data_IF_650722557138
#
_entry.id   IF_650722557138
#
_cell.length_a   1.000
_cell.length_b   1.000
_cell.length_c   1.000
_cell.angle_alpha   90.00
_cell.angle_beta   90.00
_cell.angle_gamma   90.00
#
_symmetry.space_group_name_H-M   'P 1'
#
loop_
_entity.id
_entity.type
_entity.pdbx_description
1 polymer ?
#
# COMPACT_ATOMS: atom_id res chain seq x y z
N UNK A 1 -23.42 24.95 20.54
CA UNK A 1 -22.82 23.78 20.42
C UNK A 1 -23.49 22.69 19.42
N UNK A 2 -23.35 22.66 18.03
CA UNK A 2 -23.91 21.34 16.83
C UNK A 2 -22.61 20.41 17.13
N UNK A 3 -23.90 18.79 17.15
CA UNK A 3 -22.87 17.96 17.35
C UNK A 3 -21.99 17.18 16.24
N UNK A 4 -20.78 16.90 16.36
CA UNK A 4 -20.29 16.28 15.15
C UNK A 4 -20.58 14.83 15.11
N UNK A 5 -21.42 14.60 15.78
CA UNK A 5 -21.70 13.17 15.85
C UNK A 5 -22.88 12.72 14.77
N UNK A 6 -23.77 13.89 14.32
CA UNK A 6 -24.61 13.88 13.65
C UNK A 6 -24.33 14.31 12.57
N UNK A 7 -23.32 14.90 11.61
CA UNK A 7 -22.72 14.83 10.64
C UNK A 7 -22.16 13.21 10.15
N UNK A 8 -21.17 12.63 10.95
CA UNK A 8 -20.95 11.45 10.73
C UNK A 8 -21.97 10.26 10.23
N UNK A 9 -23.25 10.14 11.01
CA UNK A 9 -24.35 9.54 10.44
C UNK A 9 -24.86 9.40 9.00
N UNK A 10 -24.91 11.22 8.36
CA UNK A 10 -25.64 11.46 7.58
C UNK A 10 -24.39 10.90 6.50
N UNK A 11 -22.92 10.93 6.81
CA UNK A 11 -22.16 10.48 5.70
C UNK A 11 -22.40 8.81 5.96
N UNK A 12 -22.21 8.28 6.71
CA UNK A 12 -22.60 6.96 6.49
C UNK A 12 -23.84 6.67 5.77
N UNK A 13 -25.01 7.13 5.81
CA UNK A 13 -26.12 7.22 5.27
C UNK A 13 -25.77 7.33 3.98
N UNK A 14 -25.41 8.41 3.16
CA UNK A 14 -24.77 8.50 1.83
C UNK A 14 -23.64 7.43 1.14
N UNK A 15 -22.98 6.81 1.96
CA UNK A 15 -22.33 5.76 1.38
C UNK A 15 -22.69 4.61 1.29
N UNK A 16 -23.58 4.26 2.38
CA UNK A 16 -24.39 3.08 1.86
C UNK A 16 -25.45 3.20 1.30
N UNK A 17 -26.13 4.16 0.74
CA UNK A 17 -27.23 4.52 -0.47
C UNK A 17 -26.45 4.50 -1.66
N UNK A 18 -24.82 5.26 -1.64
CA UNK A 18 -24.51 5.17 -2.78
C UNK A 18 -23.65 3.76 -3.17
N UNK A 19 -23.47 3.05 -2.12
CA UNK A 19 -22.89 1.49 -2.60
C UNK A 19 -24.47 1.16 -2.98
N UNK A 20 -25.42 1.09 -2.49
CA UNK A 20 -26.40 0.30 -2.90
C UNK A 20 -26.84 0.51 -4.81
N UNK A 21 -26.80 1.64 -4.57
CA UNK A 21 -27.44 2.68 -5.95
C UNK A 21 -26.39 1.52 -7.39
N UNK A 22 -24.71 1.65 -6.65
CA UNK A 22 -23.82 0.86 -7.40
C UNK A 22 -24.34 -0.43 -7.90
N UNK A 23 -24.38 -1.17 -6.75
CA UNK A 23 -25.27 -2.73 -6.61
C UNK A 23 -26.53 -2.45 -7.82
N UNK A 24 -27.08 -2.10 -7.73
CA UNK A 24 -28.17 -1.89 -8.46
C UNK A 24 -28.10 -1.53 -10.13
N UNK A 25 -26.98 -0.49 -10.14
CA UNK A 25 -26.43 -0.52 -11.84
C UNK A 25 -25.99 -1.55 -11.95
N UNK A 26 -24.99 -1.84 -11.26
CA UNK A 26 -24.67 -3.28 -11.66
C UNK A 26 -24.90 -4.52 -12.30
N UNK A 27 -26.57 -4.50 -11.47
CA UNK A 27 -27.50 -6.07 -11.50
C UNK A 27 -27.91 -5.85 -12.77
N UNK A 28 -28.63 -4.41 -12.96
CA UNK A 28 -29.43 -3.47 -14.29
C UNK A 28 -27.96 -3.76 -15.36
N UNK A 29 -27.04 -3.55 -15.37
CA UNK A 29 -25.79 -4.04 -16.20
C UNK A 29 -25.93 -5.16 -16.66
N UNK A 30 -25.83 -6.10 -15.79
CA UNK A 30 -25.98 -7.53 -16.07
C UNK A 30 -26.68 -8.15 -16.90
N UNK A 31 -27.84 -7.91 -16.36
CA UNK A 31 -29.17 -8.23 -17.14
C UNK A 31 -29.56 -7.52 -18.55
N UNK A 32 -28.88 -6.24 -18.55
CA UNK A 32 -28.69 -5.20 -19.94
C UNK A 32 -27.88 -6.72 -20.72
N UNK A 33 -26.97 -7.25 -20.24
CA UNK A 33 -25.34 -7.38 -20.96
C UNK A 33 -26.19 -9.14 -21.77
N UNK A 34 -26.64 -9.51 -20.40
CA UNK A 34 -27.26 -11.05 -20.69
C UNK A 34 -28.70 -10.89 -21.86
N UNK A 35 -28.98 -10.28 -21.80
CA UNK A 35 -30.08 -10.02 -22.85
C UNK A 35 -29.51 -9.88 -24.48
N UNK A 36 -28.70 -8.68 -24.28
CA UNK A 36 -27.81 -8.41 -25.69
C UNK A 36 -26.67 -9.69 -26.01
N UNK A 37 -26.08 -10.45 -24.82
CA UNK A 37 -25.60 -11.63 -25.30
C UNK A 37 -26.36 -12.59 -26.25
N UNK A 38 -27.32 -13.14 -25.59
CA UNK A 38 -28.61 -14.25 -26.23
C UNK A 38 -28.58 -13.90 -27.54
N UNK A 39 -28.55 -12.69 -27.50
CA UNK A 39 -29.47 -12.11 -29.20
C UNK A 39 -27.81 -12.08 -30.44
N UNK A 40 -26.91 -12.18 -30.25
CA UNK A 40 -25.82 -12.65 -30.69
C UNK A 40 -26.03 -13.58 -31.64
N UNK A 41 -24.74 -14.17 -32.48
CA UNK A 41 -24.68 -15.09 -33.60
C UNK A 41 -23.55 -15.36 -33.33
N UNK A 42 -22.36 -16.11 -32.88
CA UNK A 42 -23.16 -17.16 -32.07
C UNK A 42 -24.08 -16.58 -31.04
N UNK A 43 -24.92 -17.31 -30.36
CA UNK A 43 -25.17 -16.89 -28.63
C UNK A 43 -24.01 -16.63 -28.17
N UNK A 44 -23.86 -15.55 -26.57
CA UNK A 44 -22.54 -15.60 -25.92
C UNK A 44 -23.34 -16.00 -24.73
N UNK A 45 -21.91 -16.39 -23.73
CA UNK A 45 -22.70 -17.06 -22.37
C UNK A 45 -23.33 -15.89 -21.67
N UNK A 46 -24.09 -16.36 -20.47
CA UNK A 46 -24.83 -14.99 -19.67
C UNK A 46 -23.59 -15.02 -18.19
N UNK A 47 -23.18 -13.69 -17.76
CA UNK A 47 -22.60 -13.85 -16.86
C UNK A 47 -23.93 -13.41 -15.84
N UNK A 48 -23.32 -13.91 -14.78
CA UNK A 48 -23.70 -13.69 -12.89
C UNK A 48 -23.29 -13.10 -12.05
N UNK A 49 -24.17 -12.68 -11.13
CA UNK A 49 -23.21 -11.66 -10.04
C UNK A 49 -22.04 -12.15 -9.55
N UNK A 50 -21.75 -13.52 -9.14
CA UNK A 50 -21.04 -14.29 -8.62
C UNK A 50 -19.93 -14.25 -9.48
N UNK A 51 -19.84 -14.17 -10.82
CA UNK A 51 -19.10 -13.95 -11.94
C UNK A 51 -18.49 -12.59 -11.91
N UNK A 52 -18.99 -11.58 -11.92
CA UNK A 52 -18.94 -10.00 -11.34
C UNK A 52 -18.06 -10.30 -10.07
N UNK A 53 -18.23 -10.43 -8.72
CA UNK A 53 -17.53 -10.54 -7.89
C UNK A 53 -16.51 -11.08 -7.57
N UNK A 54 -16.51 -12.35 -8.19
CA UNK A 54 -14.57 -12.68 -8.70
C UNK A 54 -14.26 -11.69 -9.34
N UNK A 55 -14.34 -11.53 -10.24
CA UNK A 55 -14.06 -10.43 -11.24
C UNK A 55 -13.47 -8.90 -10.48
N UNK A 56 -14.62 -8.26 -9.67
CA UNK A 56 -14.05 -7.36 -9.30
C UNK A 56 -13.48 -7.10 -8.13
N UNK A 57 -13.12 -8.08 -7.53
CA UNK A 57 -11.99 -8.66 -6.37
C UNK A 57 -10.90 -8.35 -6.96
N UNK A 58 -10.48 -8.63 -8.52
CA UNK A 58 -9.77 -8.63 -9.31
C UNK A 58 -9.06 -7.31 -9.86
N UNK A 59 -9.58 -6.24 -9.55
CA UNK A 59 -9.43 -4.84 -10.43
C UNK A 59 -9.54 -5.12 -11.57
N UNK A 60 -10.24 -6.08 -12.39
CA UNK A 60 -10.48 -6.41 -14.27
C UNK A 60 -11.81 -5.67 -14.58
N UNK A 61 -12.11 -4.73 -14.75
CA UNK A 61 -13.48 -4.48 -16.02
C UNK A 61 -12.98 -4.66 -17.03
N UNK A 62 -12.33 -5.80 -17.57
CA UNK A 62 -11.89 -6.00 -18.64
C UNK A 62 -12.74 -7.10 -19.06
N UNK A 63 -13.97 -7.22 -18.84
CA UNK A 63 -15.03 -7.69 -18.94
C UNK A 63 -16.06 -6.99 -19.86
N UNK A 64 -15.60 -5.90 -20.66
CA UNK A 64 -15.92 -4.70 -21.60
C UNK A 64 -14.96 -4.55 -22.70
N UNK A 65 -14.03 -5.47 -22.55
CA UNK A 65 -13.08 -4.97 -23.44
C UNK A 65 -12.76 -6.07 -25.18
N UNK A 66 -14.04 -6.03 -25.17
CA UNK A 66 -14.97 -6.90 -26.63
C UNK A 66 -14.19 -7.10 -27.57
N UNK A 67 -12.79 -6.00 -28.22
CA UNK A 67 -11.93 -6.04 -29.12
C UNK A 67 -10.75 -6.65 -28.73
N UNK A 68 -10.26 -6.92 -28.02
CA UNK A 68 -9.07 -8.08 -28.31
C UNK A 68 -9.92 -9.47 -27.58
N UNK A 69 -8.42 -10.24 -28.63
CA UNK A 69 -8.46 -11.86 -27.92
C UNK A 69 -8.81 -12.37 -26.76
N UNK A 70 -10.21 -13.25 -26.21
CA UNK A 70 -10.37 -13.78 -24.98
C UNK A 70 -9.55 -14.18 -24.28
N UNK A 71 -8.87 -13.19 -23.27
CA UNK A 71 -8.09 -13.36 -22.21
C UNK A 71 -8.07 -14.43 -21.22
N UNK A 72 -9.85 -14.57 -21.24
CA UNK A 72 -10.04 -15.85 -20.25
C UNK A 72 -9.43 -17.11 -20.29
N UNK A 73 -9.70 -17.21 -21.23
CA UNK A 73 -9.19 -18.76 -21.87
C UNK A 73 -7.79 -18.98 -21.15
N UNK A 74 -6.98 -18.09 -21.53
CA UNK A 74 -5.34 -18.03 -20.71
C UNK A 74 -5.27 -18.46 -19.81
N UNK A 75 -4.10 -19.62 -19.48
CA UNK A 75 -3.78 -20.00 -17.90
C UNK A 75 -3.77 -18.79 -16.93
N UNK A 76 -2.82 -17.69 -16.99
CA UNK A 76 -2.89 -16.75 -16.39
C UNK A 76 -3.76 -15.50 -16.23
N UNK A 77 -5.11 -15.53 -17.00
CA UNK A 77 -6.17 -14.97 -16.58
C UNK A 77 -7.04 -16.06 -15.43
N UNK A 78 -6.98 -17.53 -15.49
CA UNK A 78 -7.61 -18.21 -14.67
C UNK A 78 -7.49 -17.84 -12.82
N UNK A 79 -8.27 -17.44 -12.29
CA UNK A 79 -8.20 -17.16 -10.48
C UNK A 79 -7.19 -17.62 -9.93
N UNK A 80 -7.14 -19.28 -10.11
CA UNK A 80 -6.33 -20.16 -9.46
C UNK A 80 -5.06 -19.89 -9.59
N UNK A 81 -4.43 -19.85 -10.65
CA UNK A 81 -3.24 -19.62 -11.57
C UNK A 81 -2.77 -17.72 -11.15
N UNK A 82 -3.71 -17.23 -11.30
CA UNK A 82 -3.51 -16.03 -10.76
C UNK A 82 -3.15 -15.69 -8.86
N UNK A 83 -3.96 -16.49 -8.54
CA UNK A 83 -3.34 -16.62 -6.70
C UNK A 83 -2.00 -17.17 -6.57
N UNK A 84 -1.66 -18.25 -7.30
CA UNK A 84 -1.13 -18.89 -7.37
C UNK A 84 0.97 -17.70 -8.18
N UNK A 85 0.32 -17.21 -8.78
CA UNK A 85 1.55 -16.53 -9.11
C UNK A 85 1.42 -15.13 -8.52
N UNK A 86 0.46 -14.31 -8.01
CA UNK A 86 0.54 -13.14 -6.68
C UNK A 86 1.62 -14.28 -5.38
N UNK A 87 1.26 -15.35 -4.89
CA UNK A 87 2.38 -15.89 -4.02
C UNK A 87 3.38 -15.99 -4.64
N UNK A 88 3.52 -16.75 -5.43
CA UNK A 88 5.13 -16.83 -6.27
C UNK A 88 6.30 -15.23 -6.20
N UNK A 89 5.31 -14.67 -6.67
CA UNK A 89 6.01 -13.15 -7.25
C UNK A 89 5.88 -12.45 -5.58
N UNK A 90 4.85 -12.49 -4.90
CA UNK A 90 5.44 -12.13 -3.62
C UNK A 90 6.80 -13.06 -2.83
N UNK A 91 6.45 -14.30 -2.86
CA UNK A 91 7.51 -14.82 -2.38
C UNK A 91 8.94 -14.67 -2.70
N UNK A 92 9.00 -14.74 -4.21
CA UNK A 92 10.22 -13.55 -5.07
C UNK A 92 11.05 -12.45 -4.50
N UNK A 93 9.86 -11.34 -4.50
CA UNK A 93 9.82 -10.32 -3.90
C UNK A 93 10.23 -10.27 -2.35
N UNK A 94 9.29 -10.80 -1.40
CA UNK A 94 10.17 -11.17 0.12
C UNK A 94 11.64 -11.64 0.25
N UNK A 95 12.33 -12.09 -0.71
CA UNK A 95 14.01 -12.57 -1.00
C UNK A 95 14.66 -11.36 -1.56
N UNK A 96 14.24 -10.33 -2.55
CA UNK A 96 14.67 -9.25 -2.85
C UNK A 96 14.98 -8.67 -1.49
N UNK A 97 13.36 -8.18 -1.20
CA UNK A 97 12.85 -7.16 -0.05
C UNK A 97 14.21 -7.47 1.27
N UNK A 98 14.36 -8.94 1.02
CA UNK A 98 15.19 -9.05 2.54
C UNK A 98 16.61 -8.44 2.56
N UNK A 99 17.00 -8.85 1.31
CA UNK A 99 18.52 -8.08 1.09
C UNK A 99 18.41 -6.60 1.33
N UNK A 100 17.40 -5.92 0.76
CA UNK A 100 17.43 -4.50 0.83
C UNK A 100 17.04 -3.83 2.04
N UNK A 101 16.59 -5.01 2.94
CA UNK A 101 16.33 -4.30 4.27
C UNK A 101 17.42 -4.01 5.04
N UNK A 102 18.50 -5.23 4.71
CA UNK A 102 19.99 -4.77 5.07
C UNK A 102 20.81 -4.03 4.68
N UNK A 103 20.54 -3.97 3.63
CA UNK A 103 21.32 -2.23 3.04
C UNK A 103 20.56 -1.10 3.46
N UNK A 104 19.36 -1.04 3.51
CA UNK A 104 18.38 0.11 4.60
C UNK A 104 18.81 0.34 5.74
N UNK A 105 18.87 -0.64 6.61
CA UNK A 105 19.29 -0.77 8.17
C UNK A 105 20.65 -0.14 7.82
N UNK A 106 21.66 -0.42 6.98
CA UNK A 106 22.93 -0.24 7.41
C UNK A 106 23.00 1.40 7.06
N UNK A 107 22.14 2.16 5.76
CA UNK A 107 22.21 3.38 5.61
C UNK A 107 21.86 4.03 6.56
N UNK A 108 20.64 4.04 7.20
CA UNK A 108 20.01 4.44 8.20
C UNK A 108 20.86 4.68 9.97
N UNK A 109 21.54 3.46 9.69
CA UNK A 109 22.49 3.81 10.91
C UNK A 109 23.78 4.65 10.93
N UNK A 110 24.18 4.53 9.30
CA UNK A 110 25.44 5.09 9.19
C UNK A 110 24.97 6.68 9.25
N UNK A 111 23.39 6.96 8.53
CA UNK A 111 23.05 8.91 8.66
C UNK A 111 22.67 9.20 10.11
N UNK A 112 22.26 8.54 10.59
CA UNK A 112 21.68 8.66 11.95
C UNK A 112 23.01 8.94 12.87
N UNK A 113 24.15 8.55 12.50
CA UNK A 113 25.68 8.54 13.24
C UNK A 113 26.43 9.71 12.93
N UNK A 114 26.39 9.78 11.11
CA UNK A 114 26.96 11.10 10.64
C UNK A 114 26.72 12.52 10.95
N UNK A 115 25.30 12.40 11.41
CA UNK A 115 24.17 13.18 11.48
C UNK A 115 24.41 13.77 13.16
N UNK A 116 24.58 12.91 13.51
CA UNK A 116 24.89 13.18 15.03
C UNK A 116 26.45 13.76 15.51
N UNK A 117 27.26 12.76 15.11
CA UNK A 117 28.34 13.59 14.88
C UNK A 117 28.69 14.91 14.44
N UNK A 118 28.07 15.34 13.21
CA UNK A 118 28.46 16.73 12.39
C UNK A 118 27.62 17.84 13.52
N UNK A 119 26.50 17.20 14.65
CA UNK A 119 25.61 18.50 14.93
C UNK A 119 26.33 18.61 16.22
N UNK A 120 27.18 17.73 16.87
CA UNK A 120 27.65 17.58 18.29
C UNK A 120 28.52 18.35 17.83
N UNK A 121 29.74 18.60 16.60
CA UNK A 121 30.90 18.88 16.24
C UNK A 121 30.70 20.90 15.64
N UNK A 122 28.85 20.94 14.99
CA UNK A 122 28.83 22.34 14.79
C UNK A 122 28.52 22.90 16.38
N UNK A 123 27.72 22.54 17.33
CA UNK A 123 27.95 22.67 18.63
C UNK A 123 29.06 23.30 19.18
N UNK A 124 29.93 22.40 19.27
CA UNK A 124 30.91 22.44 19.92
C UNK A 124 31.54 23.93 19.30
N UNK A 125 31.71 23.91 18.17
CA UNK A 125 31.97 25.59 17.48
C UNK A 125 31.56 26.38 17.59
N UNK A 126 30.27 26.39 17.78
CA UNK A 126 28.71 27.23 17.80
C UNK A 126 29.55 27.75 19.62
N UNK A 127 29.55 26.77 20.54
CA UNK A 127 30.11 27.13 22.64
C UNK A 127 30.95 28.19 22.18
N UNK A 128 32.00 28.11 21.07
CA UNK A 128 33.33 29.03 21.45
C UNK A 128 32.65 30.27 20.68
N UNK A 129 32.29 30.53 19.65
CA UNK A 129 31.50 31.51 18.62
C UNK A 129 29.95 32.24 19.25
N UNK A 130 29.45 32.10 19.13
CA UNK A 130 28.10 32.00 19.92
C UNK A 130 27.33 31.19 20.50
N UNK A 131 27.22 31.21 21.82
CA UNK A 131 26.81 30.42 23.08
C UNK A 131 25.36 30.36 22.76
N UNK A 132 24.31 31.40 22.54
CA UNK A 132 22.60 31.42 22.44
C UNK A 132 22.19 30.47 21.26
N UNK A 133 22.95 30.67 19.91
CA UNK A 133 22.69 30.13 18.97
C UNK A 133 23.07 28.13 19.20
N UNK A 134 24.16 28.22 19.81
CA UNK A 134 24.56 26.64 20.19
C UNK A 134 23.54 26.39 21.43
N UNK A 135 22.73 26.65 21.74
CA UNK A 135 21.82 26.26 23.15
C UNK A 135 20.49 26.26 21.88
N UNK A 136 20.34 26.89 21.20
CA UNK A 136 18.76 26.47 20.35
C UNK A 136 19.10 25.53 19.16
N UNK A 137 20.13 25.17 18.87
CA UNK A 137 20.31 24.24 18.14
C UNK A 137 20.64 22.80 18.79
N UNK A 138 20.85 22.86 20.11
CA UNK A 138 20.57 21.96 20.72
C UNK A 138 19.74 21.17 20.89
N UNK A 139 18.52 22.77 21.52
CA UNK A 139 16.88 22.42 21.99
C UNK A 139 16.04 22.03 20.83
N UNK A 140 16.21 22.44 19.75
CA UNK A 140 15.77 21.99 18.26
C UNK A 140 16.11 20.62 17.61
N UNK A 141 17.21 20.35 17.41
CA UNK A 141 18.03 18.63 17.67
C UNK A 141 17.65 17.73 18.45
N UNK A 142 17.14 17.87 20.32
CA UNK A 142 16.40 17.11 20.81
C UNK A 142 15.07 16.13 20.49
N UNK A 143 14.43 16.69 19.97
CA UNK A 143 13.31 16.33 19.20
C UNK A 143 13.75 15.10 18.33
N UNK A 144 14.67 15.12 17.50
CA UNK A 144 14.67 14.64 16.40
C UNK A 144 15.92 13.04 17.09
N UNK A 145 17.00 13.79 17.85
CA UNK A 145 17.39 12.67 18.18
C UNK A 145 16.59 11.29 19.42
N UNK A 146 15.79 11.94 20.31
CA UNK A 146 14.60 10.99 20.26
C UNK A 146 14.36 10.45 19.69
N UNK A 147 13.89 10.46 18.25
CA UNK A 147 13.25 9.89 17.32
C UNK A 147 14.29 8.79 16.69
N UNK A 148 15.74 9.25 16.94
CA UNK A 148 16.33 8.70 16.04
C UNK A 148 17.02 7.31 17.34
N UNK A 149 16.67 8.00 18.68
CA UNK A 149 16.74 6.90 19.60
C UNK A 149 15.77 5.44 19.41
N UNK A 150 14.86 5.62 18.92
CA UNK A 150 13.39 5.21 19.14
C UNK A 150 13.69 4.31 17.08
N UNK A 151 14.47 4.68 16.15
CA UNK A 151 14.95 4.18 14.92
C UNK A 151 16.03 3.16 15.38
N UNK A 152 17.04 3.36 15.91
CA UNK A 152 18.11 2.61 16.53
C UNK A 152 17.76 1.43 17.04
N UNK A 153 16.67 1.57 18.26
CA UNK A 153 16.05 0.42 18.92
C UNK A 153 15.18 -0.65 18.09
N UNK A 154 14.65 -0.12 17.32
CA UNK A 154 14.04 -0.54 16.08
C UNK A 154 15.14 -1.30 14.86
N UNK A 155 15.98 -0.79 14.59
CA UNK A 155 17.21 -1.35 14.16
C UNK A 155 17.66 -2.53 14.48
N UNK A 156 17.92 -2.54 15.89
CA UNK A 156 18.44 -3.22 16.41
C UNK A 156 17.76 -4.74 16.81
N UNK A 157 16.30 -4.35 16.87
CA UNK A 157 15.37 -5.78 17.02
C UNK A 157 15.50 -6.40 15.51
N UNK A 158 15.75 -5.34 14.63
CA UNK A 158 15.75 -6.08 12.69
C UNK A 158 17.32 -6.77 12.68
N UNK A 159 18.16 -6.48 13.36
CA UNK A 159 19.63 -7.35 13.47
C UNK A 159 19.37 -8.53 13.85
N UNK A 160 18.34 -8.83 14.69
CA UNK A 160 18.45 -9.72 15.90
C UNK A 160 17.56 -10.97 15.44
N UNK A 161 16.88 -10.47 14.30
CA UNK A 161 15.97 -11.47 13.80
C UNK A 161 16.79 -12.68 13.13
N UNK A 162 16.10 -13.76 12.96
CA UNK A 162 16.56 -14.97 12.32
C UNK A 162 17.24 -15.12 11.04
N UNK A 163 16.12 -14.25 10.63
CA UNK A 163 16.21 -14.17 8.89
C UNK A 163 16.76 -13.03 8.60
N UNK A 164 17.40 -11.80 8.89
CA UNK A 164 18.34 -10.60 8.83
C UNK A 164 19.56 -11.28 8.38
N UNK A 165 19.99 -10.78 7.29
CA UNK A 165 20.78 -11.01 6.13
C UNK A 165 22.19 -10.37 6.22
N UNK A 166 21.50 -9.02 7.01
CA UNK A 166 22.39 -7.96 6.61
C UNK A 166 24.09 -7.95 7.84
N UNK A 167 25.05 -8.10 7.14
CA UNK A 167 26.59 -8.12 8.00
C UNK A 167 26.32 -6.22 9.01
#
# INVERSE_FOLDING_TARGET
MKSHFQVGYKLHQQISKALQRCSEAIRNAISRYNTHAAALNPPRPPISWKDITEYSFLGEFDLLCHSRADVRDNNWAKPTFRQAMVKFFKLQRTHEELIRVGMEVRHLWTSIHDEEAHIAKVIDELLISDCPLASELRNQHWSQHAINQLHLHSLEQIAHHPQYVGT
#
